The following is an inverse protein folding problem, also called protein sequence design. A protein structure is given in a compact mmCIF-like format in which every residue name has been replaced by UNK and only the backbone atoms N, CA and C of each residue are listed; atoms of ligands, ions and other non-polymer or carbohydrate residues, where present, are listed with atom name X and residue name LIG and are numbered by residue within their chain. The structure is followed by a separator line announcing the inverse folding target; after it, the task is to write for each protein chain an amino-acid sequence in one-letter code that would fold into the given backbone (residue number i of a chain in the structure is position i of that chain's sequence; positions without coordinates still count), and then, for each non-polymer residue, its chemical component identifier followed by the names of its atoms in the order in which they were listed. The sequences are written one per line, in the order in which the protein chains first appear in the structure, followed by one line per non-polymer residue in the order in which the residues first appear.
data_IF_858843755974
#
_entry.id   IF_858843755974
#
_cell.length_a   1.000
_cell.length_b   1.000
_cell.length_c   1.000
_cell.angle_alpha   90.00
_cell.angle_beta   90.00
_cell.angle_gamma   90.00
#
_symmetry.space_group_name_H-M   'P 1'
#
loop_
_entity.id
_entity.type
_entity.pdbx_description
1 polymer ?
#
# COMPACT_ATOMS: atom_id res chain seq x y z
N UNK A 1 -2.61 16.76 40.60
CA UNK A 1 -2.62 15.46 40.08
C UNK A 1 -2.91 16.05 38.62
N UNK A 2 -2.25 15.74 37.61
CA UNK A 2 -2.22 15.84 36.28
C UNK A 2 -2.92 15.29 35.28
N UNK A 3 -4.38 15.26 35.19
CA UNK A 3 -5.36 14.75 34.34
C UNK A 3 -4.63 14.74 33.17
N UNK A 4 -4.39 13.78 32.45
CA UNK A 4 -3.63 13.65 31.13
C UNK A 4 -4.95 13.17 29.86
N UNK A 5 -5.26 14.10 29.45
CA UNK A 5 -6.52 14.27 28.83
C UNK A 5 -5.96 13.59 27.68
N UNK A 6 -6.74 12.07 27.72
CA UNK A 6 -6.62 11.33 26.48
C UNK A 6 -7.37 11.58 25.01
N UNK A 7 -6.52 12.33 23.74
CA UNK A 7 -7.76 12.56 23.01
C UNK A 7 -7.98 11.48 22.44
N UNK A 8 -9.19 10.96 21.79
CA UNK A 8 -9.18 9.30 21.25
C UNK A 8 -9.39 10.21 19.45
N UNK A 9 -9.53 9.39 19.19
CA UNK A 9 -9.48 9.81 17.61
C UNK A 9 -10.72 9.37 17.32
N UNK A 10 -11.61 10.23 16.75
CA UNK A 10 -12.91 9.74 16.69
C UNK A 10 -14.09 9.82 17.53
N UNK A 11 -14.05 10.98 18.29
CA UNK A 11 -14.96 11.34 19.54
C UNK A 11 -15.23 13.39 18.79
N UNK A 12 -16.06 13.18 19.32
CA UNK A 12 -16.73 14.99 19.38
C UNK A 12 -16.06 15.85 19.88
N UNK A 13 -15.88 16.61 19.11
CA UNK A 13 -15.37 18.47 19.85
C UNK A 13 -16.25 18.47 21.14
N UNK A 14 -15.39 18.89 22.14
CA UNK A 14 -16.48 19.62 23.30
C UNK A 14 -15.97 19.22 24.22
N UNK A 15 -16.33 20.14 25.62
CA UNK A 15 -15.76 20.80 26.69
C UNK A 15 -14.77 19.74 27.20
N UNK A 16 -14.49 18.63 26.90
CA UNK A 16 -13.59 17.68 27.73
C UNK A 16 -12.64 17.43 26.15
N UNK A 17 -12.65 17.65 25.19
CA UNK A 17 -12.00 17.69 23.72
C UNK A 17 -11.78 18.93 23.38
N UNK A 18 -11.54 20.16 23.75
CA UNK A 18 -11.56 21.23 22.99
C UNK A 18 -10.94 21.31 22.14
N UNK A 19 -11.15 21.93 20.41
CA UNK A 19 -10.65 21.97 19.00
C UNK A 19 -8.90 23.03 19.67
N UNK A 20 -8.33 21.98 19.20
CA UNK A 20 -7.26 22.96 18.86
C UNK A 20 -6.61 24.22 18.17
N UNK A 21 -5.76 24.91 18.80
CA UNK A 21 -5.47 26.31 18.19
C UNK A 21 -4.42 25.97 17.25
N UNK A 22 -4.58 26.94 15.84
CA UNK A 22 -3.33 26.16 14.76
C UNK A 22 -1.86 26.36 15.20
N UNK A 23 -1.48 27.06 15.99
CA UNK A 23 0.13 26.98 16.34
C UNK A 23 0.15 25.42 17.48
N UNK A 24 -0.90 25.23 18.28
CA UNK A 24 -0.85 24.18 19.13
C UNK A 24 -1.02 22.97 17.76
N UNK A 25 -1.64 22.69 17.12
CA UNK A 25 -2.15 21.91 16.18
C UNK A 25 -0.85 21.68 14.82
N UNK A 26 0.12 22.55 14.50
CA UNK A 26 1.06 22.97 14.06
C UNK A 26 2.38 21.95 15.09
N UNK A 27 2.46 22.48 15.89
CA UNK A 27 3.37 21.60 16.73
C UNK A 27 3.31 20.05 17.07
N UNK A 28 2.09 19.79 17.11
CA UNK A 28 1.77 18.29 17.48
C UNK A 28 2.20 17.76 16.07
N UNK A 29 1.75 18.30 14.89
CA UNK A 29 1.94 17.33 13.74
C UNK A 29 3.18 17.36 13.49
N UNK A 30 4.33 18.26 13.64
CA UNK A 30 5.56 18.45 13.28
C UNK A 30 6.60 17.09 13.91
N UNK A 31 5.57 17.24 15.93
CA UNK A 31 6.04 15.75 16.70
C UNK A 31 6.05 14.24 16.12
N UNK A 32 4.46 14.31 15.63
CA UNK A 32 4.13 13.35 15.34
C UNK A 32 4.83 12.59 13.92
N UNK A 33 5.49 13.93 12.78
CA UNK A 33 5.92 13.30 11.87
C UNK A 33 7.69 12.98 12.28
N UNK A 34 8.14 14.00 13.17
CA UNK A 34 9.45 13.30 13.39
C UNK A 34 9.66 12.11 14.44
N UNK A 35 8.25 11.99 15.07
CA UNK A 35 8.40 10.34 15.52
C UNK A 35 8.09 9.50 14.47
N UNK A 36 7.36 9.71 13.85
CA UNK A 36 6.95 8.89 12.61
C UNK A 36 7.92 8.23 11.66
N UNK A 37 8.95 9.43 11.05
CA UNK A 37 10.07 9.19 10.46
C UNK A 37 11.11 8.63 11.47
N UNK A 38 11.12 9.02 12.30
CA UNK A 38 12.13 7.78 12.71
C UNK A 38 11.54 6.06 13.54
N UNK A 39 10.13 5.94 13.46
CA UNK A 39 9.96 4.84 13.44
C UNK A 39 10.24 3.77 12.03
N UNK A 40 9.61 4.45 10.93
CA UNK A 40 9.98 4.08 9.55
C UNK A 40 11.62 3.97 9.11
N UNK A 41 12.23 4.67 9.78
CA UNK A 41 13.66 4.65 9.73
C UNK A 41 14.16 3.35 10.38
N UNK A 42 13.97 2.86 11.57
CA UNK A 42 14.08 1.93 12.34
C UNK A 42 13.50 0.66 11.65
N UNK A 43 12.37 0.66 11.16
CA UNK A 43 11.75 -0.73 10.75
C UNK A 43 12.52 -0.71 9.17
N UNK A 44 12.88 0.24 8.37
CA UNK A 44 13.56 -0.10 7.04
C UNK A 44 14.67 -0.50 7.31
N UNK A 45 16.05 0.38 8.39
CA UNK A 45 17.02 -0.36 9.17
C UNK A 45 16.98 -1.82 9.67
N UNK A 46 16.21 -2.49 10.31
CA UNK A 46 16.05 -3.48 10.43
C UNK A 46 15.50 -5.03 9.15
N UNK A 47 14.98 -3.72 8.77
CA UNK A 47 14.60 -4.62 7.38
C UNK A 47 15.94 -5.34 6.27
N UNK A 48 16.36 -3.97 6.16
CA UNK A 48 17.62 -3.91 5.52
C UNK A 48 18.51 -4.74 6.16
N UNK A 49 18.89 -5.11 7.64
CA UNK A 49 19.55 -5.89 8.27
C UNK A 49 19.23 -7.50 7.90
N UNK A 50 17.58 -7.34 8.30
CA UNK A 50 17.20 -8.78 8.03
C UNK A 50 17.57 -9.14 6.17
N UNK A 51 17.41 -8.61 5.35
CA UNK A 51 17.57 -9.29 4.04
C UNK A 51 18.84 -9.14 3.88
N UNK A 52 20.26 -8.41 4.32
CA UNK A 52 21.38 -8.89 4.26
C UNK A 52 21.63 -10.06 5.13
N UNK A 53 20.69 -10.42 6.22
CA UNK A 53 21.08 -11.92 6.54
C UNK A 53 20.87 -12.54 6.02
N UNK A 54 19.36 -12.42 5.20
CA UNK A 54 19.10 -13.51 4.29
C UNK A 54 20.26 -13.93 3.58
N UNK A 55 20.06 -12.73 2.85
CA UNK A 55 21.07 -12.53 1.39
C UNK A 55 22.60 -13.79 1.42
N UNK A 56 23.09 -13.63 2.65
CA UNK A 56 24.12 -13.96 3.47
C UNK A 56 23.96 -15.68 3.52
N UNK A 57 21.97 -15.82 3.91
CA UNK A 57 21.74 -17.39 3.90
C UNK A 57 21.02 -17.95 2.80
N UNK A 58 20.79 -17.27 1.88
CA UNK A 58 19.98 -17.99 0.46
C UNK A 58 21.20 -18.48 -0.39
N UNK A 59 22.46 -18.33 -0.29
CA UNK A 59 23.57 -19.11 -0.73
C UNK A 59 23.03 -20.58 -0.94
N UNK A 60 22.44 -21.23 -0.21
CA UNK A 60 22.08 -22.69 0.06
C UNK A 60 20.61 -23.58 0.20
N UNK A 61 19.56 -22.77 -0.14
CA UNK A 61 18.12 -23.14 0.06
C UNK A 61 16.97 -21.92 -0.48
N UNK A 62 16.44 -22.33 -0.57
CA UNK A 62 14.86 -21.99 -1.41
C UNK A 62 14.52 -20.89 -2.58
N UNK A 63 14.05 -22.01 -4.15
CA UNK A 63 13.56 -21.93 -5.04
C UNK A 63 12.40 -21.39 -5.26
N UNK A 64 11.42 -22.12 -3.52
CA UNK A 64 9.89 -22.06 -3.82
C UNK A 64 9.29 -20.66 -3.81
N UNK A 65 9.87 -19.42 -3.45
CA UNK A 65 8.83 -18.18 -2.84
C UNK A 65 9.94 -17.08 -3.28
N UNK A 66 10.08 -16.85 -4.20
CA UNK A 66 10.12 -15.56 -5.18
C UNK A 66 9.43 -14.34 -5.78
N UNK A 67 9.45 -13.86 -5.09
CA UNK A 67 8.29 -12.44 -5.15
C UNK A 67 8.76 -11.69 -6.40
N UNK A 68 8.27 -12.10 -7.61
CA UNK A 68 8.57 -12.07 -8.51
C UNK A 68 7.82 -10.41 -9.61
N UNK A 69 8.62 -9.61 -9.23
CA UNK A 69 8.32 -7.93 -9.49
C UNK A 69 7.32 -8.02 -10.52
N UNK A 70 6.16 -7.39 -10.68
CA UNK A 70 5.36 -7.23 -11.85
C UNK A 70 5.99 -6.99 -13.01
N UNK A 71 5.89 -7.51 -13.88
CA UNK A 71 6.64 -6.83 -15.50
C UNK A 71 4.95 -6.38 -16.14
N UNK A 72 5.33 -5.54 -16.47
CA UNK A 72 3.87 -5.10 -17.28
C UNK A 72 3.94 -5.75 -18.78
N UNK A 73 2.92 -6.33 -18.96
CA UNK A 73 2.90 -6.80 -20.56
C UNK A 73 2.74 -5.73 -21.32
N UNK A 74 3.33 -6.19 -22.28
CA UNK A 74 3.61 -5.34 -23.72
C UNK A 74 2.35 -5.36 -24.64
N UNK A 75 1.48 -4.24 -24.92
CA UNK A 75 0.12 -4.07 -25.62
C UNK A 75 0.35 -5.24 -26.88
N UNK A 76 -0.33 -6.07 -27.44
CA UNK A 76 -0.13 -6.77 -28.32
C UNK A 76 -0.76 -5.83 -29.45
N UNK A 77 -0.16 -6.63 -30.69
CA UNK A 77 -0.37 -6.13 -31.90
C UNK A 77 -1.17 -6.02 -32.51
N UNK A 78 -2.76 -6.24 -31.77
CA UNK A 78 -3.61 -6.60 -32.23
C UNK A 78 -5.07 -5.99 -31.50
N UNK A 79 -4.93 -4.81 -31.69
CA UNK A 79 -5.98 -4.29 -30.47
C UNK A 79 -6.84 -3.59 -31.56
N UNK A 80 -8.32 -2.96 -31.36
CA UNK A 80 -9.50 -2.86 -31.58
C UNK A 80 -9.54 -1.70 -31.22
N UNK A 81 -9.51 -0.11 -31.91
CA UNK A 81 -9.86 1.18 -31.62
C UNK A 81 -11.37 1.12 -31.51
N UNK A 82 -12.33 1.39 -30.54
CA UNK A 82 -13.82 1.71 -29.90
C UNK A 82 -13.81 2.82 -29.67
N UNK A 83 -14.86 3.48 -29.26
CA UNK A 83 -15.60 4.89 -29.15
C UNK A 83 -16.19 4.21 -27.56
N UNK A 84 -15.56 4.58 -26.44
CA UNK A 84 -16.57 4.42 -25.13
C UNK A 84 -17.66 5.15 -25.12
N UNK A 85 -18.63 4.39 -25.05
CA UNK A 85 -20.19 4.68 -25.49
C UNK A 85 -20.70 6.32 -24.08
N UNK A 86 -20.07 5.84 -23.17
CA UNK A 86 -19.63 7.16 -22.42
C UNK A 86 -19.31 8.34 -22.32
N UNK A 87 -17.90 8.23 -22.80
CA UNK A 87 -16.79 9.75 -23.03
C UNK A 87 -17.29 10.18 -24.92
N UNK A 88 -17.76 9.16 -25.48
CA UNK A 88 -17.40 9.68 -26.45
C UNK A 88 -15.97 8.99 -27.08
N UNK A 89 -14.68 9.37 -26.24
CA UNK A 89 -13.15 8.93 -26.54
C UNK A 89 -12.89 7.85 -27.24
N UNK A 90 -12.16 7.80 -28.24
CA UNK A 90 -11.56 6.62 -28.92
C UNK A 90 -10.60 5.85 -27.67
N UNK A 91 -10.97 4.45 -28.10
CA UNK A 91 -10.03 3.38 -26.83
C UNK A 91 -9.85 2.72 -27.65
N UNK A 92 -8.51 2.08 -27.40
CA UNK A 92 -7.68 0.83 -27.82
C UNK A 92 -8.06 -0.49 -26.87
N UNK A 93 -8.55 -1.26 -27.46
CA UNK A 93 -9.08 -2.41 -26.66
C UNK A 93 -8.12 -3.67 -26.91
N UNK A 94 -7.49 -4.38 -26.30
CA UNK A 94 -6.81 -5.06 -26.63
C UNK A 94 -7.85 -7.22 -26.50
N UNK A 95 -7.05 -7.47 -27.75
CA UNK A 95 -7.42 -9.05 -27.79
C UNK A 95 -6.79 -9.92 -27.07
N UNK A 96 -7.36 -10.18 -25.88
CA UNK A 96 -6.88 -11.22 -24.72
C UNK A 96 -7.20 -12.69 -25.49
N UNK A 97 -6.13 -13.44 -25.42
CA UNK A 97 -6.44 -14.87 -25.65
C UNK A 97 -6.24 -15.54 -24.31
N UNK A 98 -6.40 -17.05 -24.45
CA UNK A 98 -6.87 -18.16 -23.74
C UNK A 98 -6.19 -18.05 -22.22
N UNK A 99 -5.38 -17.32 -22.33
CA UNK A 99 -3.61 -17.44 -20.77
C UNK A 99 -4.46 -16.13 -19.90
N UNK A 100 -5.33 -15.65 -20.90
CA UNK A 100 -6.15 -14.49 -19.59
C UNK A 100 -7.66 -15.10 -18.93
N UNK A 101 -7.88 -16.09 -19.77
CA UNK A 101 -8.64 -16.80 -19.47
C UNK A 101 -8.78 -17.99 -17.99
N UNK A 102 -7.68 -18.11 -17.88
CA UNK A 102 -7.06 -18.98 -16.72
C UNK A 102 -7.26 -18.13 -14.94
N UNK A 103 -6.93 -16.98 -15.68
CA UNK A 103 -7.15 -16.11 -14.42
C UNK A 103 -8.52 -15.93 -13.91
N UNK A 104 -9.56 -15.85 -14.87
CA UNK A 104 -11.17 -16.03 -14.86
C UNK A 104 -11.61 -17.12 -14.48
N UNK A 105 -11.07 -18.25 -14.28
CA UNK A 105 -11.69 -19.63 -14.46
C UNK A 105 -11.22 -19.95 -12.75
N UNK A 106 -9.92 -19.68 -12.56
CA UNK A 106 -9.15 -19.84 -10.96
C UNK A 106 -8.66 -18.49 -10.50
N UNK A 107 -9.79 -17.75 -9.79
CA UNK A 107 -9.43 -16.16 -9.36
C UNK A 107 -8.68 -17.01 -8.17
N UNK A 108 -7.67 -16.45 -7.74
CA UNK A 108 -6.54 -16.56 -6.41
C UNK A 108 -7.23 -15.55 -5.85
N UNK A 109 -8.04 -15.50 -4.91
CA UNK A 109 -8.28 -14.65 -3.70
C UNK A 109 -7.89 -14.58 -2.70
N UNK A 110 -6.78 -13.58 -2.44
CA UNK A 110 -6.53 -13.74 -0.73
C UNK A 110 -7.28 -12.73 0.24
N UNK A 111 -8.23 -13.67 0.83
CA UNK A 111 -9.05 -13.26 1.77
C UNK A 111 -8.22 -12.83 3.01
N UNK A 112 -7.81 -11.71 3.53
CA UNK A 112 -7.27 -11.14 4.88
C UNK A 112 -8.49 -11.21 5.87
N UNK A 113 -8.09 -11.96 6.48
CA UNK A 113 -9.06 -11.64 7.67
C UNK A 113 -8.42 -10.52 8.84
N UNK A 114 -9.31 -10.07 8.83
CA UNK A 114 -9.30 -8.60 9.71
C UNK A 114 -9.73 -9.37 11.58
N UNK A 115 -8.74 -9.35 12.05
CA UNK A 115 -8.25 -9.54 13.46
C UNK A 115 -8.08 -8.13 14.21
#
# INVERSE_FOLDING_TARGET
MTSQTQSYPGGHWGANNPIPTVQKFLRNLDREKEERDRQIDKATKLKQEDERNRQIQRGEQDEDTEVTSHVPLQPRKRGRKVTDPTTGREVEIDDVGDEFMGTVKEPRVFVRHAI
#
